data_IF_833196480158
#
_entry.id   IF_833196480158
#
_cell.length_a   1.000
_cell.length_b   1.000
_cell.length_c   1.000
_cell.angle_alpha   90.00
_cell.angle_beta   90.00
_cell.angle_gamma   90.00
#
_symmetry.space_group_name_H-M   'P 1'
#
loop_
_entity.id
_entity.type
_entity.pdbx_description
1 polymer ?
#
# COMPACT_ATOMS: atom_id res chain seq x y z
N UNK A 1 6.18 -10.69 15.02
CA UNK A 1 6.09 -11.65 14.25
C UNK A 1 5.76 -11.00 12.97
N UNK A 2 6.42 -11.65 11.85
CA UNK A 2 6.73 -10.84 10.54
C UNK A 2 5.61 -12.21 9.35
N UNK A 3 5.27 -11.36 8.39
CA UNK A 3 4.35 -12.49 7.59
C UNK A 3 3.55 -11.51 6.00
N UNK A 4 3.61 -12.22 5.33
CA UNK A 4 3.24 -11.56 3.97
C UNK A 4 1.53 -11.92 3.71
N UNK A 5 1.26 -10.72 3.74
CA UNK A 5 -0.32 -10.52 3.07
C UNK A 5 -0.95 -10.20 2.56
N UNK A 6 -1.79 -10.51 1.22
CA UNK A 6 -1.99 -10.05 0.02
C UNK A 6 -3.75 -9.60 0.16
N UNK A 7 -3.55 -8.74 -0.24
CA UNK A 7 -5.75 -7.83 -0.64
C UNK A 7 -5.74 -7.40 -1.73
N UNK A 8 -6.86 -8.05 -2.27
CA UNK A 8 -7.12 -7.79 -3.80
C UNK A 8 -8.04 -6.93 -4.08
N UNK A 9 -8.57 -6.46 -4.82
CA UNK A 9 -9.58 -5.57 -5.61
C UNK A 9 -9.69 -4.67 -5.19
N UNK A 10 -8.40 -3.55 -4.60
CA UNK A 10 -8.56 -2.33 -4.31
C UNK A 10 -8.57 -1.36 -5.30
N UNK A 11 -9.50 -0.21 -4.90
CA UNK A 11 -9.40 1.09 -5.70
C UNK A 11 -8.07 2.06 -5.14
N UNK A 12 -7.26 2.33 -6.39
CA UNK A 12 -6.48 3.80 -5.85
C UNK A 12 -7.29 4.85 -5.40
N UNK A 13 -7.36 5.62 -4.43
CA UNK A 13 -7.93 7.05 -4.43
C UNK A 13 -6.86 7.79 -4.34
N UNK A 14 -5.81 7.59 -3.71
CA UNK A 14 -4.67 8.91 -3.96
C UNK A 14 -3.13 8.17 -3.18
N UNK A 15 -2.27 9.10 -3.24
CA UNK A 15 -0.80 8.60 -2.66
C UNK A 15 -0.43 10.05 -2.13
N UNK A 16 0.46 9.91 -1.28
CA UNK A 16 0.96 11.53 -0.66
C UNK A 16 2.67 11.15 -0.10
N UNK A 17 3.24 11.12 -0.97
CA UNK A 17 4.86 11.43 -0.75
C UNK A 17 5.72 12.67 0.46
N UNK A 18 6.13 11.48 1.24
CA UNK A 18 6.45 12.08 2.11
C UNK A 18 8.07 11.83 2.50
N UNK A 19 9.20 13.03 2.60
CA UNK A 19 10.27 12.30 3.23
C UNK A 19 10.53 11.83 4.63
N UNK A 20 11.21 10.85 4.64
CA UNK A 20 11.84 9.90 5.91
C UNK A 20 13.08 10.27 6.36
N UNK A 21 13.93 9.24 7.34
CA UNK A 21 14.89 9.64 7.22
C UNK A 21 16.01 8.95 6.37
N UNK A 22 15.54 7.60 5.72
CA UNK A 22 15.91 6.91 4.95
C UNK A 22 15.83 7.43 3.85
N UNK A 23 14.99 8.15 3.26
CA UNK A 23 14.53 8.28 1.70
C UNK A 23 12.77 8.46 1.89
N UNK A 24 12.26 8.50 0.94
CA UNK A 24 11.02 9.09 0.32
C UNK A 24 10.23 7.93 0.74
N UNK A 25 8.61 8.12 1.16
CA UNK A 25 8.32 7.08 1.08
C UNK A 25 6.71 7.83 0.77
N UNK A 26 5.53 6.76 -0.05
CA UNK A 26 3.86 6.73 0.00
C UNK A 26 3.11 6.53 0.60
N UNK A 27 2.38 7.40 1.39
CA UNK A 27 0.94 6.70 1.92
C UNK A 27 0.46 6.52 0.77
N UNK A 28 -0.16 5.33 0.74
CA UNK A 28 -1.25 5.36 -0.48
C UNK A 28 -2.41 4.67 0.07
N UNK A 29 -3.31 5.36 -0.69
CA UNK A 29 -4.68 5.64 0.51
C UNK A 29 -5.54 4.93 -1.12
N UNK A 30 -6.50 3.61 -0.40
CA UNK A 30 -7.47 2.95 -1.43
C UNK A 30 -8.73 2.80 -0.42
N UNK A 31 -9.51 2.24 -1.40
CA UNK A 31 -11.22 1.57 -0.76
C UNK A 31 -11.22 0.21 -1.06
N UNK A 32 -11.77 -0.64 -0.22
CA UNK A 32 -12.04 -1.16 -0.45
C UNK A 32 -13.44 -2.33 -1.26
N UNK A 33 -13.24 -3.25 -1.83
CA UNK A 33 -14.85 -3.89 -2.13
C UNK A 33 -15.78 -3.64 -1.23
N UNK A 34 -15.56 -2.58 -0.27
CA UNK A 34 -16.63 -2.97 0.87
C UNK A 34 -16.59 -1.45 1.18
N UNK A 35 -15.86 -0.62 0.48
CA UNK A 35 -16.02 0.81 0.62
C UNK A 35 -14.91 1.51 1.84
N UNK A 36 -14.81 0.56 2.51
CA UNK A 36 -13.78 0.90 3.26
C UNK A 36 -12.50 1.59 3.35
N UNK A 37 -12.38 2.57 3.94
CA UNK A 37 -10.82 3.15 3.96
C UNK A 37 -9.15 2.43 4.38
N UNK A 38 -8.50 2.33 3.57
CA UNK A 38 -7.39 1.58 3.87
C UNK A 38 -6.12 2.51 3.40
N UNK A 39 -4.72 2.82 4.23
CA UNK A 39 -3.82 3.06 4.09
C UNK A 39 -2.73 2.50 4.56
N UNK A 40 -1.65 2.40 3.25
CA UNK A 40 -0.79 1.43 3.59
C UNK A 40 0.98 2.07 3.14
N UNK A 41 1.49 2.03 3.26
CA UNK A 41 2.98 3.07 3.01
C UNK A 41 3.58 1.95 2.38
N UNK A 42 4.30 2.57 1.25
CA UNK A 42 5.51 2.04 -0.04
C UNK A 42 6.70 2.50 -0.09
N UNK A 43 7.57 2.25 0.50
CA UNK A 43 9.02 2.71 0.32
C UNK A 43 9.63 2.67 -0.54
N UNK A 44 9.25 1.76 -1.95
CA UNK A 44 9.89 1.57 -3.00
C UNK A 44 9.35 2.73 -3.99
N UNK A 45 10.16 4.12 -3.87
CA UNK A 45 9.72 5.18 -5.43
C UNK A 45 9.83 4.78 -6.23
N UNK A 46 10.68 3.52 -7.42
CA UNK A 46 10.09 2.96 -8.79
C UNK A 46 8.45 2.77 -8.59
N UNK A 47 7.62 2.58 -7.24
CA UNK A 47 6.53 2.14 -7.38
C UNK A 47 5.25 3.12 -7.31
N UNK A 48 5.89 4.37 -7.57
CA UNK A 48 5.15 5.38 -7.25
C UNK A 48 4.02 6.10 -7.77
N UNK A 49 4.63 6.04 -8.93
CA UNK A 49 4.01 6.19 -10.36
C UNK A 49 3.34 5.63 -10.75
N UNK A 50 3.01 4.81 -10.17
CA UNK A 50 2.11 3.24 -10.55
C UNK A 50 0.38 3.36 -10.09
N UNK A 51 1.00 4.43 -8.98
CA UNK A 51 -0.56 4.48 -7.69
C UNK A 51 -1.51 5.96 -8.25
N UNK A 52 -2.23 5.79 -9.39
CA UNK A 52 -2.63 6.30 -9.88
C UNK A 52 -4.42 6.00 -9.24
N UNK A 53 -5.18 7.49 -8.90
CA UNK A 53 -6.29 7.46 -8.96
C UNK A 53 -7.40 6.87 -9.66
N UNK A 54 -8.17 5.95 -9.15
CA UNK A 54 -8.97 5.15 -9.82
C UNK A 54 -9.19 3.84 -10.31
N UNK A 55 -7.50 3.37 -10.32
CA UNK A 55 -7.15 2.34 -10.48
C UNK A 55 -7.49 1.12 -9.34
N UNK A 56 -7.47 -0.17 -10.21
CA UNK A 56 -7.84 -1.31 -9.51
C UNK A 56 -6.66 -2.59 -9.13
N UNK A 57 -6.33 -2.18 -7.82
CA UNK A 57 -5.21 -3.07 -7.85
C UNK A 57 -5.23 -4.25 -6.43
N UNK A 58 -4.00 -5.58 -7.29
CA UNK A 58 -3.71 -6.24 -5.77
C UNK A 58 -2.30 -5.40 -4.74
N UNK A 59 -2.36 -5.75 -3.80
CA UNK A 59 -0.91 -5.35 -3.29
C UNK A 59 -0.81 -6.66 -2.12
N UNK A 60 0.98 -6.53 -2.13
CA UNK A 60 1.29 -7.29 -0.72
C UNK A 60 1.73 -6.81 -0.16
N UNK A 61 1.33 -6.97 1.04
CA UNK A 61 1.84 -6.21 2.87
C UNK A 61 2.99 -7.09 3.14
N UNK A 62 4.26 -6.50 3.48
CA UNK A 62 4.77 -7.20 4.63
C UNK A 62 4.26 -6.34 6.07
N UNK A 63 4.07 -7.67 6.63
CA UNK A 63 3.36 -7.35 8.39
C UNK A 63 4.35 -7.78 8.88
N UNK A 64 4.52 -6.65 9.83
CA UNK A 64 5.60 -6.66 11.02
C UNK A 64 4.71 -6.61 12.55
N UNK A 65 4.11 -7.42 13.30
CA UNK A 65 3.32 -7.31 14.50
C UNK A 65 4.26 -7.34 15.80
N UNK A 66 4.29 -6.42 16.16
CA UNK A 66 4.61 -7.05 17.70
C UNK A 66 3.66 -6.58 19.02
N UNK A 67 4.02 -6.99 20.47
CA UNK A 67 2.90 -6.36 21.75
C UNK A 67 2.86 -5.01 21.46
N UNK A 68 3.90 -4.34 20.59
CA UNK A 68 3.18 -2.73 21.22
C UNK A 68 2.65 -2.33 19.73
N UNK A 69 3.11 -2.49 18.36
CA UNK A 69 2.43 -2.11 16.82
C UNK A 69 2.29 -3.02 16.20
N UNK A 70 1.72 -2.67 15.11
CA UNK A 70 1.83 -3.31 13.47
C UNK A 70 1.85 -2.77 12.86
N UNK A 71 2.92 -2.61 11.85
CA UNK A 71 3.11 -1.81 10.83
C UNK A 71 2.65 -2.66 9.68
N UNK A 72 2.23 -2.12 8.01
CA UNK A 72 1.90 -2.53 7.24
C UNK A 72 2.56 -1.72 6.31
N UNK A 73 3.79 -2.59 5.75
CA UNK A 73 4.66 -2.16 4.14
C UNK A 73 4.16 -2.43 3.39
N UNK A 74 3.78 -2.01 2.11
CA UNK A 74 3.54 -2.14 0.43
C UNK A 74 4.92 -3.15 0.04
N UNK A 75 4.98 -4.50 -0.23
CA UNK A 75 6.27 -4.71 -1.18
C UNK A 75 6.14 -5.27 -2.46
N UNK A 76 4.99 -5.23 -2.93
CA UNK A 76 4.70 -5.65 -4.19
C UNK A 76 3.15 -5.23 -4.36
N UNK A 77 2.76 -4.75 -5.71
CA UNK A 77 1.23 -4.25 -6.17
C UNK A 77 1.30 -4.72 -7.75
N UNK A 78 0.17 -5.24 -7.76
CA UNK A 78 0.10 -5.38 -9.37
C UNK A 78 -1.32 -4.81 -9.73
N UNK A 79 -1.22 -4.47 -10.60
CA UNK A 79 -2.42 -3.57 -11.54
C UNK A 79 -3.39 -4.35 -12.25
N UNK A 80 -4.88 -4.51 -11.95
CA UNK A 80 -5.51 -5.18 -12.78
C UNK A 80 -6.02 -4.74 -14.03
N UNK A 81 -5.70 -5.71 -15.07
CA UNK A 81 -6.02 -5.47 -16.46
C UNK A 81 -7.77 -5.81 -16.64
N UNK A 82 -8.17 -4.71 -16.80
CA UNK A 82 -9.67 -5.22 -17.43
C UNK A 82 -10.25 -5.76 -18.55
#
# INVERSE_FOLDING_TARGET
MKFKATIENLEIRGKEIKEGKTGNYAIVKFDDEAGERLEFIDRNEERFDYYKRGLICNVVLQVNSTPKYTNFTIVDMKQMDD
#
